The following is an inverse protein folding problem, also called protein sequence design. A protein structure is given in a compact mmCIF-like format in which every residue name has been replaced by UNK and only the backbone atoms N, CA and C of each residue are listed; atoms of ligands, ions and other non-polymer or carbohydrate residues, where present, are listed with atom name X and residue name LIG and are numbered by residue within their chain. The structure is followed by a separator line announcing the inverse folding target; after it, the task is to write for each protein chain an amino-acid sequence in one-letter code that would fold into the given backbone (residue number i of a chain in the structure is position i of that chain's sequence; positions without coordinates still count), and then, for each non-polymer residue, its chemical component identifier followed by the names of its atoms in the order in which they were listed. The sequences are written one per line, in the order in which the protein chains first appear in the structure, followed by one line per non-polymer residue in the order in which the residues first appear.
data_IF_304055409022
#
_entry.id   IF_304055409022
#
_cell.length_a   1.000
_cell.length_b   1.000
_cell.length_c   1.000
_cell.angle_alpha   90.00
_cell.angle_beta   90.00
_cell.angle_gamma   90.00
#
_symmetry.space_group_name_H-M   'P 1'
#
loop_
_entity.id
_entity.type
_entity.pdbx_description
1 polymer ?
#
# COMPACT_ATOMS: atom_id res chain seq x y z
N UNK A 1 -12.18 -4.22 -22.60
CA UNK A 1 -12.60 -2.76 -22.67
C UNK A 1 -11.89 -2.20 -21.07
N UNK A 2 -11.39 -1.03 -21.25
CA UNK A 2 -11.03 -0.13 -20.47
C UNK A 2 -11.89 0.47 -19.88
N UNK A 3 -12.89 0.03 -19.28
CA UNK A 3 -13.87 1.43 -18.63
C UNK A 3 -12.91 2.58 -17.71
N UNK A 4 -12.43 3.07 -18.11
CA UNK A 4 -11.65 4.05 -17.47
C UNK A 4 -12.85 4.68 -16.31
N UNK A 5 -12.83 4.43 -15.38
CA UNK A 5 -13.83 4.49 -14.82
C UNK A 5 -14.36 6.24 -13.73
N UNK A 6 -14.19 7.48 -14.09
CA UNK A 6 -14.34 8.74 -14.26
C UNK A 6 -12.67 9.22 -14.86
N UNK A 7 -12.35 9.20 -16.05
CA UNK A 7 -11.14 9.74 -16.20
C UNK A 7 -10.59 10.93 -15.82
N UNK A 8 -11.39 11.91 -14.96
CA UNK A 8 -11.13 13.47 -14.45
C UNK A 8 -10.89 13.35 -13.23
N UNK A 9 -11.15 12.41 -12.24
CA UNK A 9 -11.45 12.68 -10.78
C UNK A 9 -9.97 12.51 -10.45
N UNK A 10 -8.97 13.89 -9.96
CA UNK A 10 -7.98 13.85 -9.87
C UNK A 10 -7.54 14.09 -7.80
N UNK A 11 -9.07 14.18 -7.35
CA UNK A 11 -9.05 14.32 -5.57
C UNK A 11 -10.37 13.60 -5.35
N UNK A 12 -10.24 13.04 -4.31
CA UNK A 12 -10.82 12.06 -3.51
C UNK A 12 -10.99 12.51 -2.05
N UNK A 13 -11.97 13.25 -1.64
CA UNK A 13 -12.26 12.81 0.03
C UNK A 13 -13.30 12.20 0.54
N UNK A 14 -12.96 11.27 1.25
CA UNK A 14 -13.64 10.34 1.61
C UNK A 14 -13.67 9.81 3.32
N UNK A 15 -13.39 10.98 3.52
CA UNK A 15 -12.86 10.64 5.54
C UNK A 15 -14.34 10.84 5.59
N UNK A 16 -14.28 10.27 7.21
CA UNK A 16 -15.30 9.98 8.02
C UNK A 16 -16.51 9.14 7.56
N UNK A 17 -16.04 8.17 7.09
CA UNK A 17 -16.83 7.03 6.24
C UNK A 17 -16.69 5.78 6.91
N UNK A 18 -17.10 4.33 6.69
CA UNK A 18 -17.32 3.32 6.87
C UNK A 18 -16.83 1.91 6.60
N UNK A 19 -14.70 2.67 5.54
CA UNK A 19 -14.43 2.25 4.50
C UNK A 19 -13.40 1.27 5.57
N UNK A 20 -13.55 0.05 5.49
CA UNK A 20 -13.03 -1.10 6.91
C UNK A 20 -12.23 -2.33 5.72
N UNK A 21 -12.05 -2.14 4.32
CA UNK A 21 -11.62 -3.04 3.79
C UNK A 21 -10.24 -2.74 2.47
N UNK A 22 -9.26 -3.12 2.12
CA UNK A 22 -8.25 -2.98 1.22
C UNK A 22 -9.10 -3.37 0.22
N UNK A 23 -9.77 -4.26 0.06
CA UNK A 23 -10.62 -4.63 -1.17
C UNK A 23 -11.56 -3.45 -2.15
N UNK A 24 -11.52 -2.35 -1.40
CA UNK A 24 -12.44 -1.29 -1.47
C UNK A 24 -11.57 0.21 -1.79
N UNK A 25 -10.15 -0.18 -1.26
CA UNK A 25 -8.87 0.56 -1.79
C UNK A 25 -8.61 0.23 -2.98
N UNK A 26 -8.73 -1.17 -3.81
CA UNK A 26 -7.74 -1.67 -4.40
C UNK A 26 -8.83 -1.09 -5.77
N UNK A 27 -9.87 -1.32 -5.91
CA UNK A 27 -11.04 -0.63 -7.07
C UNK A 27 -10.62 0.30 -7.30
N UNK A 28 -10.37 1.43 -6.19
CA UNK A 28 -9.82 2.95 -6.79
C UNK A 28 -8.22 3.37 -7.65
N UNK A 29 -7.97 1.94 -7.61
CA UNK A 29 -6.53 1.59 -7.98
C UNK A 29 -6.78 1.68 -10.01
N UNK A 30 -8.05 1.62 -9.81
CA UNK A 30 -9.01 1.67 -11.77
C UNK A 30 -8.60 3.23 -12.24
N UNK A 31 -8.93 4.01 -11.30
CA UNK A 31 -8.86 5.61 -11.52
C UNK A 31 -7.75 6.05 -11.66
N UNK A 32 -6.96 5.84 -12.94
CA UNK A 32 -5.91 6.21 -13.23
C UNK A 32 -5.48 7.54 -12.61
N UNK A 33 -6.94 8.48 -12.97
CA UNK A 33 -5.92 10.15 -12.82
C UNK A 33 -6.07 10.59 -11.14
N UNK A 34 -6.37 9.61 -10.25
CA UNK A 34 -6.67 10.04 -9.28
C UNK A 34 -5.00 10.14 -8.68
N UNK A 35 -4.52 11.30 -7.76
CA UNK A 35 -3.75 11.92 -7.33
C UNK A 35 -3.97 12.50 -6.09
N UNK A 36 -5.06 12.54 -5.41
CA UNK A 36 -4.78 12.83 -4.38
C UNK A 36 -6.11 12.18 -3.68
N UNK A 37 -6.02 11.52 -2.09
CA UNK A 37 -7.20 10.81 -1.61
C UNK A 37 -7.07 11.35 -0.54
N UNK A 38 -7.94 11.58 0.84
CA UNK A 38 -8.48 11.55 1.78
C UNK A 38 -8.83 10.74 2.36
N UNK A 39 -8.76 10.08 3.60
CA UNK A 39 -9.31 8.42 4.18
C UNK A 39 -9.43 8.23 5.63
N UNK A 40 -9.20 9.30 6.07
CA UNK A 40 -9.15 9.92 7.52
C UNK A 40 -10.11 9.47 8.41
N UNK A 41 -10.83 8.63 9.44
CA UNK A 41 -11.89 8.51 10.26
C UNK A 41 -12.39 7.63 9.20
N UNK A 42 -12.01 6.25 8.97
CA UNK A 42 -12.33 5.40 8.23
C UNK A 42 -11.82 4.02 9.43
N UNK A 43 -12.64 2.82 9.12
CA UNK A 43 -11.72 1.64 10.10
C UNK A 43 -10.83 0.86 9.83
N UNK A 44 -10.59 1.68 8.38
CA UNK A 44 -9.17 1.06 7.69
C UNK A 44 -8.12 1.45 7.91
N UNK A 45 -7.91 2.75 8.90
CA UNK A 45 -7.50 3.58 9.40
C UNK A 45 -7.29 2.87 10.93
N UNK A 46 -6.59 2.74 11.91
CA UNK A 46 -6.24 1.66 12.88
C UNK A 46 -6.14 2.99 14.07
N UNK A 47 -6.62 2.19 15.10
CA UNK A 47 -6.56 2.93 16.48
C UNK A 47 -5.36 3.81 17.01
N UNK A 48 -4.31 3.20 16.95
CA UNK A 48 -3.43 3.56 16.96
C UNK A 48 -2.17 4.24 16.15
N UNK A 49 -0.79 4.52 16.51
CA UNK A 49 -0.04 5.38 15.71
C UNK A 49 0.47 4.09 14.45
N UNK A 50 0.93 3.01 15.51
CA UNK A 50 1.48 1.91 14.46
C UNK A 50 0.37 1.16 13.20
N UNK A 51 -0.82 1.26 13.55
CA UNK A 51 -1.71 1.01 12.47
C UNK A 51 -2.03 1.56 11.68
N UNK A 52 -2.06 2.75 12.05
CA UNK A 52 -2.26 4.11 10.94
C UNK A 52 -1.00 4.30 9.85
N UNK A 53 0.71 4.05 10.19
CA UNK A 53 1.51 3.99 9.61
C UNK A 53 1.34 2.64 8.47
N UNK A 54 0.85 1.80 9.14
CA UNK A 54 0.75 0.68 8.45
C UNK A 54 -0.36 0.43 7.20
N UNK A 55 -1.76 1.25 7.44
CA UNK A 55 -2.38 1.39 6.80
C UNK A 55 -2.44 2.22 5.71
N UNK A 56 -1.31 3.48 6.22
CA UNK A 56 -0.89 4.23 4.82
C UNK A 56 0.15 3.38 3.82
N UNK A 57 0.91 3.07 4.24
CA UNK A 57 1.63 1.75 3.67
C UNK A 57 1.27 0.92 2.41
N UNK A 58 0.33 0.45 3.38
CA UNK A 58 -0.94 -0.59 2.17
C UNK A 58 -1.92 0.29 1.36
N UNK A 59 -2.03 1.22 1.52
CA UNK A 59 -2.79 2.07 0.50
C UNK A 59 -1.34 2.68 -0.66
N UNK A 60 -0.94 3.17 -0.11
CA UNK A 60 0.62 3.71 -1.29
C UNK A 60 1.15 2.59 -2.20
N UNK A 61 1.27 1.21 -1.41
CA UNK A 61 1.51 0.10 -2.49
C UNK A 61 0.35 -0.33 -3.52
N UNK A 62 -1.08 0.11 -3.33
CA UNK A 62 -2.06 -0.48 -4.08
C UNK A 62 -2.49 0.48 -5.01
N UNK A 63 -1.96 1.78 -4.55
CA UNK A 63 -2.38 3.09 -5.78
C UNK A 63 -0.64 3.79 -6.42
N UNK A 64 -0.74 3.34 -7.66
CA UNK A 64 0.70 3.60 -8.09
C UNK A 64 0.66 4.70 -8.71
N UNK A 65 -0.82 5.54 -8.81
CA UNK A 65 -0.59 7.12 -9.09
C UNK A 65 -0.94 8.20 -8.51
N UNK A 66 -0.78 7.55 -7.15
CA UNK A 66 -1.70 8.66 -5.60
C UNK A 66 0.26 9.36 -5.69
N UNK A 67 -0.17 10.69 -5.58
CA UNK A 67 0.70 11.00 -4.87
C UNK A 67 0.72 11.90 -3.50
N UNK A 68 -0.56 12.45 -3.11
CA UNK A 68 -0.81 12.77 -1.53
C UNK A 68 -2.19 11.65 -1.00
N UNK A 69 -1.66 11.87 0.22
CA UNK A 69 -2.37 10.55 0.98
C UNK A 69 -2.68 11.84 2.13
N UNK A 70 -3.88 11.93 2.86
CA UNK A 70 -4.09 12.57 3.61
C UNK A 70 -3.50 14.21 3.36
N UNK A 71 -3.50 14.47 2.41
CA UNK A 71 -2.93 16.07 2.42
C UNK A 71 -1.36 16.16 2.27
N UNK A 72 -0.36 15.04 2.59
CA UNK A 72 0.73 14.82 2.73
C UNK A 72 1.18 14.21 1.95
N UNK A 73 2.05 14.58 1.21
CA UNK A 73 2.82 14.43 -0.30
C UNK A 73 3.89 13.09 0.35
N UNK A 74 3.87 11.73 -0.78
CA UNK A 74 4.15 10.49 -0.66
C UNK A 74 5.98 11.06 -1.36
N UNK A 75 6.35 10.43 -0.27
CA UNK A 75 8.02 10.88 -1.30
C UNK A 75 8.53 9.33 -1.64
N UNK A 76 9.49 9.40 -2.95
CA UNK A 76 9.98 7.85 -3.35
C UNK A 76 10.54 7.05 -2.56
N UNK A 77 11.16 7.17 -1.64
CA UNK A 77 11.77 6.42 -0.36
C UNK A 77 10.40 5.71 0.37
N UNK A 78 9.53 6.56 0.64
CA UNK A 78 8.30 6.16 1.38
C UNK A 78 7.79 5.26 0.28
N UNK A 79 7.34 5.79 -1.12
CA UNK A 79 6.82 4.75 -2.14
C UNK A 79 7.51 3.77 -1.81
N UNK A 80 8.49 3.53 -2.26
CA UNK A 80 9.63 2.33 -2.76
C UNK A 80 9.29 0.64 -1.80
N UNK A 81 9.52 2.01 -0.31
CA UNK A 81 9.45 0.95 1.35
C UNK A 81 8.00 0.04 1.17
N UNK A 82 6.85 1.07 0.62
CA UNK A 82 5.53 0.55 0.88
C UNK A 82 5.26 -0.67 -0.18
N UNK A 83 5.66 -0.46 -1.17
CA UNK A 83 5.77 -1.50 -2.72
C UNK A 83 6.77 -2.47 -2.13
N UNK A 84 8.44 -2.53 -1.32
CA UNK A 84 8.74 -3.69 -1.19
C UNK A 84 8.41 -4.42 -0.20
N UNK A 85 7.16 -3.87 1.26
CA UNK A 85 7.08 -4.23 2.35
C UNK A 85 5.89 -4.80 1.82
N UNK A 86 5.15 -4.26 1.15
CA UNK A 86 3.42 -5.33 0.52
C UNK A 86 4.08 -6.80 -0.16
N UNK A 87 5.10 -5.94 -1.42
CA UNK A 87 5.23 -7.61 -1.97
C UNK A 87 5.73 -8.58 -0.74
N UNK A 88 6.80 -8.45 0.15
CA UNK A 88 7.28 -9.55 0.92
C UNK A 88 5.95 -9.98 1.88
N UNK A 89 5.09 -9.07 2.31
CA UNK A 89 4.02 -8.92 3.24
C UNK A 89 3.11 -10.25 2.68
N UNK A 90 2.83 -10.21 1.88
CA UNK A 90 2.06 -11.08 0.79
C UNK A 90 3.12 -12.22 0.08
N UNK A 91 4.45 -12.46 -0.10
CA UNK A 91 5.08 -13.42 -0.17
C UNK A 91 4.40 -14.70 -0.26
N UNK A 92 4.13 -15.19 1.00
CA UNK A 92 3.17 -16.70 1.00
C UNK A 92 2.33 -16.71 0.86
N UNK A 93 1.24 -16.29 0.41
CA UNK A 93 0.27 -16.17 -0.13
C UNK A 93 0.51 -16.36 -1.43
N UNK A 94 1.03 -15.79 -2.04
CA UNK A 94 1.52 -15.43 -3.96
C UNK A 94 1.83 -16.98 -4.17
N UNK A 95 3.06 -17.53 -3.37
CA UNK A 95 3.86 -19.09 -3.54
C UNK A 95 2.80 -19.90 -3.12
N UNK A 96 1.69 -19.66 -2.44
CA UNK A 96 0.52 -20.82 -1.46
C UNK A 96 -0.48 -20.69 -2.74
N UNK A 97 -0.68 -19.37 -3.27
CA UNK A 97 -1.86 -19.62 -3.99
C UNK A 97 -1.79 -18.32 -5.29
N UNK A 98 -0.71 -18.75 -5.86
CA UNK A 98 -0.59 -17.67 -6.96
C UNK A 98 -1.56 -17.36 -7.71
N UNK A 99 -2.61 -18.54 -8.48
CA UNK A 99 -3.69 -18.21 -9.15
C UNK A 99 -4.31 -17.18 -8.90
N UNK A 100 -5.31 -17.73 -8.15
CA UNK A 100 -6.36 -16.96 -7.53
C UNK A 100 -5.73 -15.35 -6.56
N UNK A 101 -4.79 -15.13 -6.06
CA UNK A 101 -3.98 -14.27 -5.87
C UNK A 101 -3.96 -12.66 -6.63
N UNK A 102 -3.58 -13.69 -8.20
CA UNK A 102 -2.95 -12.58 -9.04
C UNK A 102 -4.22 -11.54 -9.33
N UNK A 103 -5.57 -12.60 -9.35
CA UNK A 103 -6.96 -11.79 -9.53
C UNK A 103 -7.52 -10.93 -8.39
N UNK A 104 -7.22 -11.00 -7.23
CA UNK A 104 -7.09 -10.09 -6.14
C UNK A 104 -6.25 -8.89 -5.66
N UNK A 105 -4.68 -9.29 -6.79
CA UNK A 105 -4.25 -7.87 -6.10
C UNK A 105 -3.06 -7.78 -6.80
N UNK A 106 -4.02 -7.15 -8.77
CA UNK A 106 -4.06 -6.57 -9.76
C UNK A 106 -2.61 -5.69 -9.54
N UNK A 107 -1.77 -5.02 -8.37
CA UNK A 107 -0.69 -4.09 -8.27
C UNK A 107 0.44 -5.61 -8.44
N UNK A 108 0.56 -6.28 -8.04
CA UNK A 108 1.12 -6.88 -7.05
C UNK A 108 1.98 -7.48 -8.44
N UNK A 109 1.49 -7.97 -9.50
CA UNK A 109 2.36 -8.26 -11.20
C UNK A 109 3.44 -7.41 -11.41
N UNK A 110 2.62 -6.10 -11.21
CA UNK A 110 3.87 -4.42 -11.45
C UNK A 110 4.54 -4.57 -10.97
N UNK A 111 4.37 -4.82 -9.67
CA UNK A 111 5.44 -4.48 -8.18
C UNK A 111 6.42 -5.75 -8.36
N UNK A 112 5.97 -7.05 -8.71
CA UNK A 112 7.39 -8.07 -9.20
C UNK A 112 8.40 -7.66 -9.99
N UNK A 113 7.48 -7.07 -11.66
CA UNK A 113 8.27 -6.37 -12.07
C UNK A 113 9.17 -5.87 -12.13
N UNK A 114 8.76 -4.77 -11.40
CA UNK A 114 9.45 -3.10 -10.86
C UNK A 114 10.75 -3.55 -9.73
N UNK A 115 10.58 -4.46 -8.95
CA UNK A 115 11.50 -4.61 -8.00
C UNK A 115 12.07 -6.04 -7.79
N UNK A 116 11.42 -6.90 -8.47
CA UNK A 116 11.66 -8.44 -8.48
C UNK A 116 10.84 -9.18 -8.38
N UNK A 117 11.17 -10.37 -7.50
CA UNK A 117 10.23 -11.53 -6.83
C UNK A 117 10.52 -11.34 -5.50
N UNK A 118 9.30 -11.60 -4.83
CA UNK A 118 9.32 -11.42 -3.19
C UNK A 118 10.08 -12.85 -2.58
N UNK A 119 11.14 -12.67 -1.79
CA UNK A 119 11.38 -13.86 -1.09
C UNK A 119 10.23 -14.88 0.42
N UNK A 120 10.61 -15.76 0.03
CA UNK A 120 10.29 -16.56 1.94
C UNK A 120 10.95 -16.12 2.56
N UNK A 121 10.47 -15.37 3.61
CA UNK A 121 11.36 -15.68 5.01
C UNK A 121 10.62 -16.11 6.08
N UNK A 122 11.33 -17.01 6.62
CA UNK A 122 10.51 -18.19 8.13
C UNK A 122 9.94 -16.69 8.81
N UNK A 123 8.01 -17.38 8.75
CA UNK A 123 7.28 -16.48 9.56
C UNK A 123 7.76 -16.18 10.59
N UNK A 124 8.42 -16.52 11.38
CA UNK A 124 8.95 -16.61 13.30
C UNK A 124 9.52 -15.04 13.03
N UNK A 125 10.51 -14.58 12.30
CA UNK A 125 12.04 -13.77 12.49
C UNK A 125 10.52 -12.78 11.37
N UNK A 126 9.89 -12.06 10.72
CA UNK A 126 9.19 -11.59 9.62
C UNK A 126 8.99 -10.08 10.53
N UNK A 127 8.02 -10.38 12.03
CA UNK A 127 7.44 -9.30 13.00
C UNK A 127 8.71 -8.80 13.41
N UNK A 128 9.87 -8.88 13.70
CA UNK A 128 10.74 -8.46 14.20
C UNK A 128 12.08 -8.15 13.07
N UNK A 129 12.19 -8.53 11.99
CA UNK A 129 13.54 -8.19 11.56
C UNK A 129 12.66 -6.98 10.31
N UNK A 130 11.58 -7.23 9.61
CA UNK A 130 11.31 -6.00 8.69
C UNK A 130 10.49 -4.81 9.48
N UNK A 131 10.57 -4.77 10.88
CA UNK A 131 10.66 -3.90 11.92
C UNK A 131 11.70 -2.76 11.68
N UNK A 132 12.54 -3.54 12.17
CA UNK A 132 13.93 -2.78 12.40
C UNK A 132 14.85 -2.30 11.16
N UNK A 133 14.88 -2.42 10.13
CA UNK A 133 15.45 -1.97 8.76
C UNK A 133 14.92 -0.43 8.63
N UNK A 134 13.40 -0.63 8.74
CA UNK A 134 12.95 0.52 8.15
C UNK A 134 12.73 2.01 9.53
N UNK A 135 12.68 1.32 11.01
CA UNK A 135 13.07 2.18 11.67
C UNK A 135 14.07 2.72 12.24
N UNK A 136 15.41 2.10 12.53
CA UNK A 136 16.40 2.19 12.54
C UNK A 136 17.08 3.36 11.13
N UNK A 137 16.16 2.93 9.91
CA UNK A 137 17.08 4.47 9.16
C UNK A 137 16.03 5.49 8.95
N UNK A 138 15.26 6.13 10.08
CA UNK A 138 15.00 7.17 10.73
C UNK A 138 14.99 7.35 11.81
N UNK A 139 16.37 6.77 12.60
CA UNK A 139 17.46 6.69 13.87
C UNK A 139 18.35 7.53 13.05
N UNK A 140 19.44 7.86 12.55
CA UNK A 140 20.11 8.38 11.56
C UNK A 140 20.24 9.52 10.93
N UNK A 141 19.47 10.38 11.46
CA UNK A 141 18.97 11.45 10.99
C UNK A 141 18.23 12.58 11.45
N UNK A 142 18.58 12.68 12.84
CA UNK A 142 19.05 14.21 13.44
C UNK A 142 19.89 13.88 14.68
N UNK A 143 20.55 15.21 14.18
CA UNK A 143 21.93 15.65 15.25
C UNK A 143 23.11 14.64 15.50
#
# INVERSE_FOLDING_TARGET
ESNELFPSLKYLYISDNKIDSYSSINELSRISSLISLSILRNPIYGTNQFENETSKQMIIARLPYLTHLNRVLINRDERRGAEIDYLQRYAQDYFDHKLDFIHQHRQYQKLIIKHGEPFLTNQNQVNTVFFLFYSNSRRFSLK
#
